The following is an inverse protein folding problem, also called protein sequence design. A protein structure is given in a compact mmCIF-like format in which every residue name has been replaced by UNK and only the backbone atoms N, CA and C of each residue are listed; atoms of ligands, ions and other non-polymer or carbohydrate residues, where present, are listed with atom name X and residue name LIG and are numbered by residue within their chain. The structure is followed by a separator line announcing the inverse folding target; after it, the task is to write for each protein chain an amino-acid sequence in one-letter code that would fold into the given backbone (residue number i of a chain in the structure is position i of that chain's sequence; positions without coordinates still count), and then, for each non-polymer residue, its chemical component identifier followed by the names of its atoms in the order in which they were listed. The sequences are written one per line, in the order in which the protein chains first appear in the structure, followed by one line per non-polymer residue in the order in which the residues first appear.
data_IF_649723519264
#
_entry.id   IF_649723519264
#
_cell.length_a   1.000
_cell.length_b   1.000
_cell.length_c   1.000
_cell.angle_alpha   90.00
_cell.angle_beta   90.00
_cell.angle_gamma   90.00
#
_symmetry.space_group_name_H-M   'P 1'
#
loop_
_entity.id
_entity.type
_entity.pdbx_description
1 polymer ?
#
# COMPACT_ATOMS: atom_id res chain seq x y z
N UNK A 1 -7.10 -3.48 4.80
CA UNK A 1 -7.35 -3.68 4.32
C UNK A 1 -8.76 -2.79 3.78
N UNK A 2 -9.57 -2.59 5.40
CA UNK A 2 -10.55 -1.67 5.45
C UNK A 2 -9.40 0.05 4.90
N UNK A 3 -8.71 0.50 5.69
CA UNK A 3 -8.20 1.78 5.22
C UNK A 3 -7.65 1.28 3.65
N UNK A 4 -7.34 1.20 2.87
CA UNK A 4 -7.73 0.86 1.32
C UNK A 4 -8.74 0.99 0.59
N UNK A 5 -9.82 0.25 1.59
CA UNK A 5 -10.99 0.26 0.57
C UNK A 5 -11.39 1.35 0.76
N UNK A 6 -11.42 2.22 1.66
CA UNK A 6 -11.76 3.52 2.06
C UNK A 6 -11.49 4.62 0.94
N UNK A 7 -9.88 4.29 1.14
CA UNK A 7 -8.97 5.16 0.24
C UNK A 7 -9.41 5.39 -1.38
N UNK A 8 -10.11 4.19 -1.79
CA UNK A 8 -10.09 3.86 -3.03
C UNK A 8 -11.60 4.84 -3.13
N UNK A 9 -12.35 3.97 -2.86
CA UNK A 9 -13.84 4.81 -2.67
C UNK A 9 -14.01 6.37 -2.71
N UNK A 10 -13.21 6.73 -1.67
CA UNK A 10 -12.70 8.41 -1.35
C UNK A 10 -12.07 8.72 -2.99
N UNK A 11 -10.96 8.44 -3.46
CA UNK A 11 -10.53 8.45 -4.88
C UNK A 11 -11.43 8.84 -5.98
N UNK A 12 -11.91 7.45 -6.20
CA UNK A 12 -13.03 7.73 -7.34
C UNK A 12 -13.82 8.52 -7.00
N UNK A 13 -14.90 8.64 -5.59
CA UNK A 13 -15.63 9.98 -5.35
C UNK A 13 -14.96 11.19 -6.14
N UNK A 14 -13.70 11.56 -5.85
CA UNK A 14 -12.96 12.85 -6.12
C UNK A 14 -12.50 13.10 -7.47
N UNK A 15 -12.34 11.73 -8.42
CA UNK A 15 -11.62 12.03 -9.17
C UNK A 15 -13.28 11.81 -10.26
N UNK A 16 -14.12 10.81 -9.65
CA UNK A 16 -15.11 11.56 -10.70
C UNK A 16 -15.94 12.61 -11.11
N UNK A 17 -15.94 13.11 -10.12
CA UNK A 17 -16.12 14.70 -9.93
C UNK A 17 -15.35 15.37 -10.44
N UNK A 18 -13.83 15.67 -10.80
CA UNK A 18 -12.74 16.27 -11.63
C UNK A 18 -13.18 15.90 -12.80
N UNK A 19 -13.25 14.45 -13.88
CA UNK A 19 -13.69 14.15 -14.98
C UNK A 19 -14.81 14.61 -15.21
N UNK A 20 -16.40 14.98 -14.30
CA UNK A 20 -17.44 15.88 -15.32
C UNK A 20 -17.13 17.57 -15.13
N UNK A 21 -15.97 17.76 -14.23
CA UNK A 21 -15.59 19.27 -14.23
C UNK A 21 -15.00 19.49 -15.84
N UNK A 22 -14.18 18.41 -16.05
CA UNK A 22 -13.05 18.97 -17.35
C UNK A 22 -13.16 18.26 -18.48
N UNK A 23 -14.68 17.41 -18.44
CA UNK A 23 -14.97 16.68 -19.39
C UNK A 23 -14.70 17.41 -20.89
N UNK A 24 -15.09 18.75 -21.28
CA UNK A 24 -15.21 19.76 -22.26
C UNK A 24 -14.39 20.71 -22.45
N UNK A 25 -13.05 20.38 -21.66
CA UNK A 25 -11.87 21.71 -21.60
C UNK A 25 -10.51 20.83 -22.64
N UNK A 26 -10.02 21.85 -22.97
CA UNK A 26 -9.07 21.73 -24.35
C UNK A 26 -8.10 20.46 -23.50
N UNK A 27 -7.11 19.82 -24.37
CA UNK A 27 -6.04 19.38 -23.92
C UNK A 27 -4.84 19.30 -24.52
N UNK A 28 -3.80 18.92 -23.99
CA UNK A 28 -2.58 19.19 -24.61
C UNK A 28 -2.40 17.79 -25.52
N UNK A 29 -1.46 17.90 -26.28
CA UNK A 29 -1.40 16.52 -27.80
C UNK A 29 -0.87 15.51 -27.07
N UNK A 30 -0.28 15.30 -25.69
CA UNK A 30 -0.25 14.31 -25.21
C UNK A 30 -1.11 13.07 -24.69
N UNK A 31 -2.23 13.98 -24.20
CA UNK A 31 -3.50 13.41 -23.88
C UNK A 31 -4.30 13.01 -25.00
N UNK A 32 -4.58 13.71 -26.11
CA UNK A 32 -4.70 13.50 -27.41
C UNK A 32 -4.21 12.52 -28.77
N UNK A 33 -2.86 11.91 -28.66
CA UNK A 33 -2.15 11.05 -28.72
C UNK A 33 -2.56 9.63 -27.92
N UNK A 34 -3.52 9.73 -26.67
CA UNK A 34 -4.22 8.63 -26.38
C UNK A 34 -5.36 8.45 -26.32
N UNK A 35 -5.74 9.80 -26.22
CA UNK A 35 -7.14 9.20 -26.57
C UNK A 35 -8.17 9.51 -27.82
N UNK A 36 -6.94 9.86 -29.10
CA UNK A 36 -7.47 9.94 -29.93
C UNK A 36 -8.46 11.45 -30.23
N UNK A 37 -9.42 11.52 -31.21
CA UNK A 37 -10.26 12.60 -31.35
C UNK A 37 -11.98 12.48 -30.75
N UNK A 38 -11.15 12.75 -29.35
CA UNK A 38 -12.43 12.40 -28.43
C UNK A 38 -12.95 14.08 -28.34
N UNK A 39 -14.35 14.28 -27.96
CA UNK A 39 -15.13 15.45 -27.47
C UNK A 39 -14.79 15.64 -25.97
N UNK A 40 -14.41 15.05 -25.17
CA UNK A 40 -14.25 14.18 -24.02
C UNK A 40 -12.56 13.65 -23.45
N UNK A 41 -11.35 14.49 -23.97
CA UNK A 41 -10.35 13.94 -23.78
C UNK A 41 -10.02 13.89 -22.41
N UNK A 42 -10.07 14.83 -21.50
CA UNK A 42 -9.77 14.08 -19.50
C UNK A 42 -10.46 12.78 -19.68
N UNK A 43 -11.79 12.99 -19.56
CA UNK A 43 -12.41 11.67 -19.13
C UNK A 43 -12.42 10.63 -19.64
N UNK A 44 -11.77 10.34 -21.27
CA UNK A 44 -11.59 8.88 -21.87
C UNK A 44 -10.08 8.65 -21.39
N UNK A 45 -9.20 9.44 -20.87
CA UNK A 45 -7.27 9.79 -20.14
C UNK A 45 -7.91 9.05 -18.78
N UNK A 46 -8.34 9.68 -18.08
CA UNK A 46 -8.63 9.20 -16.53
C UNK A 46 -9.85 8.27 -16.19
N UNK A 47 -10.76 7.62 -16.92
CA UNK A 47 -11.61 6.20 -17.24
C UNK A 47 -10.86 4.97 -17.18
N UNK A 48 -9.61 4.78 -17.40
CA UNK A 48 -8.93 3.47 -17.00
C UNK A 48 -8.84 3.76 -15.24
N UNK A 49 -7.86 4.88 -14.59
CA UNK A 49 -7.54 4.73 -13.63
C UNK A 49 -8.91 5.03 -12.21
N UNK A 50 -9.91 5.46 -12.92
CA UNK A 50 -11.09 5.71 -12.11
C UNK A 50 -12.06 4.53 -11.86
N UNK A 51 -11.68 3.52 -13.08
CA UNK A 51 -12.12 2.07 -13.32
C UNK A 51 -11.28 1.23 -12.51
N UNK A 52 -9.95 1.77 -12.23
CA UNK A 52 -9.48 0.62 -11.71
C UNK A 52 -9.70 1.06 -9.91
N UNK A 53 -9.90 2.03 -9.88
CA UNK A 53 -10.03 2.59 -8.06
C UNK A 53 -11.19 1.69 -7.47
N UNK A 54 -12.54 1.74 -8.66
CA UNK A 54 -13.88 1.25 -8.28
C UNK A 54 -14.13 -0.25 -8.18
N UNK A 55 -12.92 -0.80 -9.36
CA UNK A 55 -12.47 -2.08 -8.94
C UNK A 55 -11.75 -2.45 -8.22
N UNK A 56 -11.10 -1.69 -7.30
CA UNK A 56 -9.94 -1.68 -5.95
C UNK A 56 -11.39 -2.24 -4.89
N UNK A 57 -12.13 -0.85 -4.39
CA UNK A 57 -12.74 -0.80 -3.63
C UNK A 57 -13.69 -1.65 -3.50
N UNK A 58 -14.49 -2.37 -4.71
CA UNK A 58 -15.56 -3.16 -4.66
C UNK A 58 -14.99 -4.96 -4.28
N UNK A 59 -13.81 -5.30 -5.21
CA UNK A 59 -13.01 -6.04 -5.04
C UNK A 59 -12.81 -6.48 -3.26
N UNK A 60 -12.14 -5.57 -2.78
CA UNK A 60 -11.93 -5.09 -1.24
C UNK A 60 -13.52 -5.70 -0.35
N UNK A 61 -14.67 -4.93 -1.07
CA UNK A 61 -15.90 -5.04 0.00
C UNK A 61 -15.98 -6.80 -0.27
N UNK A 62 -16.09 -7.21 -1.57
CA UNK A 62 -16.98 -8.38 -1.87
C UNK A 62 -15.78 -9.20 -0.72
N UNK A 63 -14.76 -9.60 -0.65
CA UNK A 63 -13.42 -10.11 0.35
C UNK A 63 -13.73 -9.98 1.09
N UNK A 64 -14.31 -8.53 1.75
CA UNK A 64 -14.65 -8.47 3.74
C UNK A 64 -15.99 -9.06 3.87
N UNK A 65 -16.85 -8.95 3.02
CA UNK A 65 -18.34 -9.12 3.57
C UNK A 65 -18.02 -10.64 2.73
N UNK A 66 -18.13 -11.31 1.69
CA UNK A 66 -18.20 -12.56 1.25
C UNK A 66 -17.01 -13.39 1.26
N UNK A 67 -15.86 -12.84 1.74
CA UNK A 67 -14.77 -13.71 1.79
C UNK A 67 -14.28 -14.29 0.48
N UNK A 68 -14.71 -13.80 -0.62
CA UNK A 68 -14.28 -14.15 -1.97
C UNK A 68 -12.41 -13.61 -2.00
N UNK A 69 -11.63 -14.33 -2.53
CA UNK A 69 -10.58 -14.23 -2.86
C UNK A 69 -10.15 -13.16 -3.57
N UNK A 70 -9.06 -12.29 -2.96
CA UNK A 70 -8.38 -11.31 -4.01
C UNK A 70 -7.45 -11.02 -4.93
N UNK A 71 -7.72 -10.63 -5.95
CA UNK A 71 -7.07 -10.75 -7.11
C UNK A 71 -6.16 -9.87 -6.86
N UNK A 72 -5.33 -9.59 -6.73
CA UNK A 72 -4.29 -8.93 -6.46
C UNK A 72 -3.77 -7.87 -7.56
N UNK A 73 -3.60 -8.95 -8.99
CA UNK A 73 -3.90 -8.21 -9.67
C UNK A 73 -4.16 -6.77 -10.41
N UNK A 74 -5.40 -6.79 -10.12
CA UNK A 74 -6.38 -5.99 -10.19
C UNK A 74 -6.14 -4.44 -9.50
N UNK A 75 -6.26 -4.40 -8.07
CA UNK A 75 -5.80 -3.91 -7.02
C UNK A 75 -4.53 -3.04 -7.59
N UNK A 76 -5.42 -1.99 -7.10
CA UNK A 76 -4.22 -0.27 -6.91
C UNK A 76 -3.20 -0.94 -5.79
N UNK A 77 -1.51 -0.64 -6.48
CA UNK A 77 -0.59 -1.05 -6.31
C UNK A 77 0.29 -0.10 -5.12
N UNK A 78 0.07 1.05 -5.78
CA UNK A 78 0.82 1.99 -5.33
C UNK A 78 0.11 3.57 -5.57
N UNK A 79 0.70 4.71 -4.98
CA UNK A 79 -0.12 6.04 -5.13
C UNK A 79 0.58 6.54 -6.50
N UNK A 80 1.78 6.06 -7.09
CA UNK A 80 2.44 6.45 -8.13
C UNK A 80 1.61 5.93 -9.06
N UNK A 81 0.81 5.33 -9.23
CA UNK A 81 -0.76 4.83 -10.25
C UNK A 81 -1.80 5.63 -10.54
N UNK A 82 -1.94 6.15 -9.00
CA UNK A 82 -2.63 7.62 -9.22
C UNK A 82 -2.34 8.78 -9.26
N UNK A 83 -0.91 8.82 -8.89
CA UNK A 83 -0.69 10.36 -9.36
C UNK A 83 0.57 11.03 -10.26
N UNK A 84 1.07 9.31 -11.42
CA UNK A 84 1.52 9.90 -13.07
C UNK A 84 0.03 10.18 -13.58
N UNK A 85 -0.92 9.83 -14.07
CA UNK A 85 -2.14 10.32 -14.90
C UNK A 85 -2.46 11.55 -14.10
N UNK A 86 -2.87 11.83 -13.01
CA UNK A 86 -2.74 13.36 -12.31
C UNK A 86 -2.27 14.58 -12.69
N UNK A 87 -0.51 13.98 -12.83
CA UNK A 87 0.49 15.12 -13.01
C UNK A 87 0.20 15.15 -14.90
N UNK A 88 -0.01 14.31 -15.52
CA UNK A 88 -0.18 14.68 -16.84
C UNK A 88 -1.46 15.60 -17.19
N UNK A 89 -2.57 15.20 -16.29
CA UNK A 89 -3.64 15.85 -16.93
C UNK A 89 -3.52 17.71 -16.02
N UNK A 90 -2.65 17.49 -14.86
CA UNK A 90 -2.33 18.99 -14.17
C UNK A 90 -1.49 19.91 -15.10
N UNK A 91 -0.21 19.08 -16.05
CA UNK A 91 0.43 19.76 -17.01
C UNK A 91 -0.35 20.29 -17.97
N UNK A 92 -1.14 19.40 -18.35
CA UNK A 92 -2.00 19.46 -20.07
C UNK A 92 -3.28 21.03 -19.29
N UNK A 93 -3.38 21.06 -18.27
CA UNK A 93 -4.61 22.29 -17.47
C UNK A 93 -3.67 23.51 -17.57
N UNK A 94 -2.53 23.13 -17.29
CA UNK A 94 -1.70 24.33 -17.38
C UNK A 94 -1.33 24.93 -18.65
N UNK A 95 -1.09 23.99 -19.33
CA UNK A 95 -0.73 24.42 -20.78
C UNK A 95 -1.79 25.17 -21.71
N UNK A 96 -3.08 24.84 -21.71
CA UNK A 96 -3.88 25.45 -21.99
C UNK A 96 -4.82 26.57 -21.50
N UNK A 97 -3.53 27.09 -20.69
CA UNK A 97 -4.43 28.03 -19.54
C UNK A 97 -5.78 27.90 -18.77
N UNK A 98 -5.42 26.86 -17.84
CA UNK A 98 -6.97 26.28 -17.38
C UNK A 98 -6.14 26.40 -15.98
N UNK A 99 -5.60 26.79 -15.64
CA UNK A 99 -4.46 27.09 -14.12
C UNK A 99 -5.62 27.04 -12.74
N UNK A 100 -6.56 27.40 -12.89
CA UNK A 100 -7.89 27.16 -11.86
C UNK A 100 -7.90 25.98 -11.65
N UNK A 101 -8.23 25.08 -12.74
CA UNK A 101 -8.86 23.84 -12.49
C UNK A 101 -7.55 23.20 -12.24
N UNK A 102 -6.17 23.12 -12.77
CA UNK A 102 -5.13 22.32 -12.31
C UNK A 102 -4.73 23.23 -10.71
N UNK A 103 -4.87 23.83 -10.23
CA UNK A 103 -5.00 24.54 -8.76
C UNK A 103 -5.97 23.86 -7.56
N UNK A 104 -6.84 23.75 -8.71
CA UNK A 104 -8.25 22.73 -7.47
C UNK A 104 -8.33 21.53 -7.27
N UNK A 105 -9.59 21.12 -6.98
CA UNK A 105 -9.86 19.75 -6.84
C UNK A 105 -8.57 18.60 -7.24
N UNK A 106 -8.26 19.28 -8.56
CA UNK A 106 -7.52 18.08 -9.17
C UNK A 106 -5.86 18.14 -8.11
N UNK A 107 -5.31 19.06 -7.30
CA UNK A 107 -4.42 19.54 -6.92
C UNK A 107 -4.37 18.65 -5.68
N UNK A 108 -6.23 18.80 -5.11
CA UNK A 108 -6.51 18.53 -3.41
C UNK A 108 -6.19 17.29 -3.57
N UNK A 109 -6.61 16.23 -4.83
CA UNK A 109 -6.37 14.72 -4.84
C UNK A 109 -5.10 14.73 -4.76
N UNK A 110 -4.27 14.84 -5.85
CA UNK A 110 -2.82 15.10 -5.79
C UNK A 110 -2.30 14.97 -4.36
N UNK A 111 -2.50 16.13 -3.86
CA UNK A 111 -1.91 16.36 -2.25
C UNK A 111 -2.33 15.05 -1.02
N UNK A 112 -3.55 14.63 -1.47
CA UNK A 112 -4.51 13.76 -0.48
C UNK A 112 -3.64 12.66 -0.84
N UNK A 113 -3.02 11.90 -2.51
CA UNK A 113 -2.73 10.73 -2.40
C UNK A 113 -1.10 10.52 -2.59
N UNK A 114 -0.82 12.06 -2.15
CA UNK A 114 0.47 12.42 -1.65
C UNK A 114 1.28 12.09 -0.10
N UNK A 115 0.03 12.28 0.31
CA UNK A 115 0.47 12.41 2.40
C UNK A 115 -0.24 10.81 2.20
N UNK A 116 -1.52 10.45 2.18
CA UNK A 116 -1.82 9.01 2.37
C UNK A 116 -1.77 7.91 1.68
N UNK A 117 -1.36 8.15 0.48
CA UNK A 117 -0.98 7.02 -0.33
C UNK A 117 -2.17 6.09 -0.74
N UNK A 118 -2.36 5.07 -0.91
CA UNK A 118 -3.45 3.98 -1.26
C UNK A 118 -3.87 3.41 0.26
N UNK A 119 -3.37 3.76 1.48
CA UNK A 119 -4.23 3.78 2.55
C UNK A 119 -4.19 4.66 3.39
N UNK A 120 -5.19 5.09 3.73
CA UNK A 120 -5.67 6.47 4.61
C UNK A 120 -5.26 6.30 6.24
N UNK A 121 -4.51 5.35 6.67
CA UNK A 121 -3.90 5.36 7.91
C UNK A 121 -3.12 4.20 7.80
N UNK A 122 -1.90 4.24 8.62
CA UNK A 122 -0.43 3.71 8.43
C UNK A 122 -0.90 3.10 10.01
N UNK A 123 -0.90 1.92 10.24
CA UNK A 123 -0.60 0.83 11.53
C UNK A 123 0.77 1.48 12.25
N UNK A 124 1.44 2.06 13.54
CA UNK A 124 2.47 1.87 13.77
C UNK A 124 1.88 0.74 14.91
N UNK A 125 3.25 -0.10 14.69
CA UNK A 125 3.31 -1.60 15.42
C UNK A 125 4.07 -1.44 16.00
N UNK A 126 3.87 -1.08 17.79
CA UNK A 126 4.92 -1.03 18.89
C UNK A 126 5.02 -2.06 19.99
N UNK A 127 5.57 -2.37 19.96
CA UNK A 127 6.26 -4.14 20.93
C UNK A 127 7.23 -3.90 21.70
N UNK A 128 7.16 -4.59 22.92
CA UNK A 128 8.88 -3.92 23.64
C UNK A 128 9.41 -5.18 23.48
N UNK A 129 10.72 -4.90 23.29
CA UNK A 129 11.80 -5.23 23.14
C UNK A 129 12.16 -6.62 24.23
N UNK A 130 11.66 -6.98 25.33
CA UNK A 130 11.52 -7.80 26.51
C UNK A 130 10.58 -9.17 25.54
N UNK A 131 9.92 -9.05 24.54
CA UNK A 131 9.10 -9.93 24.12
C UNK A 131 9.71 -10.14 23.04
N UNK A 132 10.34 -9.46 22.55
CA UNK A 132 11.53 -10.25 21.54
C UNK A 132 12.54 -11.04 21.65
N UNK A 133 12.97 -10.60 22.67
CA UNK A 133 13.89 -11.31 23.33
C UNK A 133 13.64 -12.71 23.85
N UNK A 134 12.38 -12.77 24.35
CA UNK A 134 11.57 -14.04 25.40
C UNK A 134 11.67 -14.82 24.24
N UNK A 135 10.72 -14.51 23.04
CA UNK A 135 10.56 -15.35 21.48
C UNK A 135 11.78 -16.20 21.16
N UNK A 136 12.58 -15.02 20.91
CA UNK A 136 13.91 -15.65 20.69
C UNK A 136 14.60 -16.61 21.50
N UNK A 137 14.82 -16.50 23.15
CA UNK A 137 15.49 -17.37 23.94
C UNK A 137 14.55 -18.41 24.05
N UNK A 138 13.37 -18.71 23.30
CA UNK A 138 12.45 -19.83 23.46
C UNK A 138 13.12 -20.63 22.11
N UNK A 139 13.05 -20.18 21.11
CA UNK A 139 13.52 -20.59 20.25
C UNK A 139 15.13 -20.78 19.79
N UNK A 140 16.09 -20.41 20.74
CA UNK A 140 17.21 -20.74 20.06
C UNK A 140 17.38 -21.75 21.54
N UNK A 141 17.13 -21.98 22.77
CA UNK A 141 16.93 -22.77 23.90
C UNK A 141 16.09 -23.95 23.47
N UNK A 142 15.14 -24.21 22.28
CA UNK A 142 14.12 -25.64 22.10
C UNK A 142 14.95 -25.72 20.42
N UNK A 143 15.83 -25.11 19.64
CA UNK A 143 16.52 -26.00 18.61
C UNK A 143 18.19 -25.92 18.54
N UNK A 144 18.74 -25.26 19.78
CA UNK A 144 19.59 -25.03 19.68
C UNK A 144 20.49 -25.70 20.99
N UNK A 145 19.81 -25.71 22.22
CA UNK A 145 19.74 -26.38 23.29
C UNK A 145 21.11 -25.37 23.89
N UNK A 146 20.76 -23.67 23.47
CA UNK A 146 21.94 -22.68 24.21
C UNK A 146 21.00 -21.54 25.07
N UNK A 147 21.46 -21.25 26.06
CA UNK A 147 20.58 -19.73 26.62
C UNK A 147 20.89 -18.54 25.87
N UNK A 148 20.09 -18.31 25.37
CA UNK A 148 20.29 -17.03 25.11
C UNK A 148 20.23 -15.51 25.62
N UNK A 149 19.50 -16.21 27.07
CA UNK A 149 18.84 -15.17 27.99
C UNK A 149 20.73 -14.35 28.41
N UNK A 150 21.88 -15.52 28.32
CA UNK A 150 23.15 -15.06 29.28
C UNK A 150 23.89 -15.03 28.33
N UNK A 151 23.68 -14.39 26.75
CA UNK A 151 24.50 -14.08 26.46
C UNK A 151 24.76 -12.29 26.04
N UNK A 152 25.83 -12.08 26.46
CA UNK A 152 26.60 -10.75 26.33
C UNK A 152 25.34 -9.98 24.74
N UNK A 153 25.76 -8.78 24.83
CA UNK A 153 24.85 -7.58 23.09
C UNK A 153 25.75 -8.25 22.04
N UNK A 154 27.17 -8.19 22.19
CA UNK A 154 28.36 -8.95 20.47
C UNK A 154 27.71 -10.02 20.52
N UNK A 155 28.00 -11.01 21.78
CA UNK A 155 27.37 -12.88 21.14
C UNK A 155 26.14 -12.85 20.94
N UNK A 156 25.08 -11.99 21.10
CA UNK A 156 23.53 -11.86 20.31
C UNK A 156 23.73 -11.39 19.81
N UNK A 157 24.40 -10.33 18.99
CA UNK A 157 24.67 -9.96 17.51
C UNK A 157 25.22 -10.74 16.68
N UNK A 158 26.15 -11.23 17.04
CA UNK A 158 26.73 -12.35 16.07
C UNK A 158 25.94 -13.72 15.96
N UNK A 159 25.97 -14.42 16.86
CA UNK A 159 24.87 -15.41 17.00
C UNK A 159 24.07 -15.31 15.95
N UNK A 160 23.30 -14.11 16.18
CA UNK A 160 21.49 -13.64 14.77
C UNK A 160 22.20 -13.61 13.77
N UNK A 161 23.28 -13.07 13.85
CA UNK A 161 23.91 -12.32 12.61
C UNK A 161 24.36 -13.81 11.10
N UNK A 162 24.89 -14.64 12.38
CA UNK A 162 25.49 -16.24 11.82
C UNK A 162 24.38 -16.86 10.88
N UNK A 163 23.16 -16.49 11.69
CA UNK A 163 22.13 -17.38 11.43
C UNK A 163 21.11 -16.75 10.32
N UNK A 164 21.26 -15.43 10.00
CA UNK A 164 20.41 -14.52 9.00
C UNK A 164 21.26 -15.18 8.04
N UNK A 165 22.40 -15.37 7.98
CA UNK A 165 23.42 -15.53 6.67
C UNK A 165 23.79 -17.06 6.16
N UNK A 166 23.27 -17.84 7.35
CA UNK A 166 22.94 -19.05 6.83
C UNK A 166 22.08 -20.27 6.25
N UNK A 167 20.84 -19.37 7.10
CA UNK A 167 19.20 -19.59 6.39
C UNK A 167 18.33 -18.47 6.89
N UNK A 168 18.28 -17.61 5.46
CA UNK A 168 16.70 -16.52 5.68
C UNK A 168 15.16 -17.16 6.23
N UNK A 169 15.22 -18.75 6.37
CA UNK A 169 14.10 -18.96 7.10
C UNK A 169 13.94 -19.79 8.33
N UNK A 170 15.45 -19.80 8.70
CA UNK A 170 15.93 -20.51 10.15
C UNK A 170 14.61 -20.82 11.21
N UNK A 171 13.54 -19.81 11.12
CA UNK A 171 12.56 -19.91 12.43
C UNK A 171 11.18 -19.79 11.86
N UNK A 172 11.04 -20.07 10.59
CA UNK A 172 9.53 -20.05 9.60
C UNK A 172 8.85 -21.11 9.79
N UNK A 173 9.69 -22.26 10.25
CA UNK A 173 8.77 -23.78 10.46
C UNK A 173 8.94 -24.01 12.12
N UNK A 174 9.24 -22.99 12.96
CA UNK A 174 8.89 -23.48 14.51
C UNK A 174 7.79 -23.03 15.08
N UNK A 175 7.35 -24.15 15.66
CA UNK A 175 6.09 -23.82 16.52
C UNK A 175 6.69 -23.56 17.83
N UNK A 176 6.15 -22.41 18.21
CA UNK A 176 6.17 -22.18 19.65
C UNK A 176 5.06 -22.30 20.46
N UNK A 177 5.47 -23.16 21.78
CA UNK A 177 4.59 -23.23 22.71
C UNK A 177 4.03 -22.26 23.83
N UNK A 178 4.79 -21.17 23.96
CA UNK A 178 4.68 -19.89 24.75
C UNK A 178 3.24 -19.21 23.76
N UNK A 179 2.41 -18.87 24.89
CA UNK A 179 1.24 -17.97 24.05
C UNK A 179 1.51 -16.89 23.65
N UNK A 180 2.15 -16.19 24.58
CA UNK A 180 2.76 -14.50 24.03
C UNK A 180 3.98 -14.93 23.05
N UNK A 181 4.74 -15.71 23.08
CA UNK A 181 5.70 -15.77 21.84
C UNK A 181 4.99 -16.24 20.69
N UNK A 182 3.89 -17.01 20.81
CA UNK A 182 3.17 -17.68 19.36
C UNK A 182 2.70 -16.41 18.45
N UNK A 183 2.01 -15.38 19.73
CA UNK A 183 0.87 -13.82 18.99
C UNK A 183 2.25 -13.20 18.40
N UNK A 184 3.17 -12.61 19.11
CA UNK A 184 4.43 -11.87 18.68
C UNK A 184 4.95 -13.01 17.00
N UNK A 185 4.90 -14.00 17.06
CA UNK A 185 5.29 -14.41 16.30
C UNK A 185 4.27 -14.25 14.95
N UNK A 186 3.16 -14.78 15.35
CA UNK A 186 1.95 -14.58 14.18
C UNK A 186 1.71 -13.08 13.78
N UNK A 187 2.41 -12.24 14.65
CA UNK A 187 2.09 -10.52 14.11
C UNK A 187 3.12 -10.30 13.17
N UNK A 188 4.36 -10.73 13.17
CA UNK A 188 5.60 -10.53 12.63
C UNK A 188 5.44 -11.31 10.90
N UNK A 189 4.53 -12.23 10.95
CA UNK A 189 3.91 -13.29 10.13
C UNK A 189 3.54 -12.23 9.49
N UNK A 190 2.34 -11.78 9.75
CA UNK A 190 1.08 -11.10 9.14
C UNK A 190 2.10 -9.86 8.55
N UNK A 191 2.95 -9.55 9.12
CA UNK A 191 3.84 -7.70 8.59
C UNK A 191 4.40 -8.16 7.58
N UNK A 192 4.77 -9.42 7.70
CA UNK A 192 6.00 -10.07 5.93
C UNK A 192 5.42 -10.85 4.90
N UNK A 193 3.93 -10.74 5.10
CA UNK A 193 2.79 -10.67 4.41
C UNK A 193 2.67 -9.72 3.60
N UNK A 194 2.28 -8.34 4.39
CA UNK A 194 2.00 -7.63 3.57
C UNK A 194 3.11 -6.85 2.60
N UNK A 195 2.69 -6.39 1.01
CA UNK A 195 3.55 -5.83 0.32
C UNK A 195 3.99 -4.34 0.59
#
# INVERSE_FOLDING_TARGET
LLSRWEAAKLYEKSLTKIIGSYSMEKCSKKILKQTGKSYEPYRVFLRPLRDKMRATHRMIEQHLVNKKPLDQKNLLKSKEEILKPLRVVRQSLEQNNNENLASGELLDLMRRTKCFGINLAKLDIRQESSRHSQLISEFVKRKYNKDYSRLNENEKIDFLKSKINSDKNFINKFKFRNKENKEVWETFNVISQEP
#
